data_IF_071371140887
#
_entry.id   IF_071371140887
#
_cell.length_a   1.000
_cell.length_b   1.000
_cell.length_c   1.000
_cell.angle_alpha   90.00
_cell.angle_beta   90.00
_cell.angle_gamma   90.00
#
_symmetry.space_group_name_H-M   'P 1'
#
loop_
_entity.id
_entity.type
_entity.pdbx_description
1 polymer ?
#
# COMPACT_ATOMS: atom_id res chain seq x y z
N UNK A 1 -5.92 -28.80 4.81
CA UNK A 1 -7.20 -28.07 5.20
C UNK A 1 -7.95 -27.36 4.06
N UNK A 2 -9.02 -27.57 3.52
CA UNK A 2 -9.62 -27.05 2.67
C UNK A 2 -10.01 -25.30 2.90
N UNK A 3 -9.42 -24.83 1.86
CA UNK A 3 -9.55 -23.53 1.90
C UNK A 3 -11.02 -23.35 1.81
N UNK A 4 -11.69 -22.74 3.40
CA UNK A 4 -12.91 -21.84 2.99
C UNK A 4 -13.02 -20.53 2.34
N UNK A 5 -13.63 -20.76 1.11
CA UNK A 5 -13.85 -19.80 -0.31
C UNK A 5 -14.25 -18.65 0.75
N UNK A 6 -12.94 -17.61 0.27
CA UNK A 6 -13.15 -16.39 0.74
C UNK A 6 -14.51 -16.03 0.70
N UNK A 7 -15.86 -15.60 0.84
CA UNK A 7 -16.68 -14.73 0.72
C UNK A 7 -16.43 -13.36 0.57
N UNK A 8 -16.97 -13.04 -0.74
CA UNK A 8 -16.36 -12.14 -1.56
C UNK A 8 -17.31 -11.04 -1.18
N UNK A 9 -17.15 -9.44 -1.19
CA UNK A 9 -18.05 -8.21 -1.17
C UNK A 9 -18.83 -8.82 -1.94
N UNK A 10 -20.22 -8.32 -1.53
CA UNK A 10 -21.33 -7.51 -3.09
C UNK A 10 -20.99 -6.97 -4.10
N UNK A 11 -21.24 -7.48 -5.07
CA UNK A 11 -20.66 -6.21 -6.18
C UNK A 11 -21.51 -5.18 -6.21
N UNK A 12 -21.05 -3.82 -6.69
CA UNK A 12 -21.86 -2.15 -6.63
C UNK A 12 -22.99 -2.78 -8.14
N UNK A 13 -22.39 -3.69 -8.70
CA UNK A 13 -22.95 -3.57 -10.47
C UNK A 13 -22.96 -4.45 -11.18
N UNK A 14 -24.26 -5.16 -11.71
CA UNK A 14 -23.49 -6.35 -12.48
C UNK A 14 -24.29 -6.38 -13.92
N UNK A 15 -23.31 -6.21 -14.88
CA UNK A 15 -23.67 -6.04 -16.31
C UNK A 15 -22.16 -6.94 -17.29
N UNK A 16 -22.61 -8.05 -17.33
CA UNK A 16 -21.90 -8.23 -18.03
C UNK A 16 -21.48 -8.28 -19.72
N UNK A 17 -20.33 -8.08 -20.39
CA UNK A 17 -20.78 -7.87 -22.39
C UNK A 17 -19.43 -8.53 -22.30
N UNK A 18 -19.05 -9.56 -23.82
CA UNK A 18 -18.36 -9.71 -24.30
C UNK A 18 -17.00 -9.20 -25.21
N UNK A 19 -16.22 -9.31 -24.50
CA UNK A 19 -14.66 -8.45 -25.64
C UNK A 19 -13.66 -9.22 -25.91
N UNK A 20 -13.21 -8.60 -26.36
CA UNK A 20 -11.47 -9.12 -27.23
C UNK A 20 -10.28 -8.72 -26.59
N UNK A 21 -10.75 -8.18 -25.36
CA UNK A 21 -10.17 -7.89 -24.34
C UNK A 21 -9.26 -9.19 -23.49
N UNK A 22 -7.75 -8.78 -23.29
CA UNK A 22 -7.54 -10.36 -22.27
C UNK A 22 -7.76 -10.17 -21.01
N UNK A 23 -8.05 -11.16 -20.61
CA UNK A 23 -9.47 -10.83 -19.86
C UNK A 23 -8.33 -11.91 -18.54
N UNK A 24 -8.86 -10.95 -17.06
CA UNK A 24 -7.80 -11.86 -15.96
C UNK A 24 -8.73 -12.14 -15.23
N UNK A 25 -9.03 -13.40 -14.87
CA UNK A 25 -10.19 -14.25 -14.40
C UNK A 25 -10.41 -13.41 -12.59
N UNK A 26 -8.81 -13.66 -12.18
CA UNK A 26 -9.06 -12.55 -10.51
C UNK A 26 -9.33 -11.17 -10.60
N UNK A 27 -8.84 -10.92 -11.72
CA UNK A 27 -9.39 -9.64 -11.56
C UNK A 27 -10.99 -8.97 -11.87
N UNK A 28 -11.76 -10.21 -12.30
CA UNK A 28 -12.97 -9.84 -12.69
C UNK A 28 -14.14 -10.41 -11.98
N UNK A 29 -12.89 -11.06 -10.51
CA UNK A 29 -14.03 -11.41 -10.01
C UNK A 29 -14.18 -10.15 -8.24
N UNK A 30 -12.96 -9.55 -8.55
CA UNK A 30 -13.17 -7.56 -7.86
C UNK A 30 -13.45 -6.66 -8.32
N UNK A 31 -13.97 -6.74 -9.73
CA UNK A 31 -14.08 -5.30 -10.83
C UNK A 31 -15.81 -5.01 -9.61
N UNK A 32 -15.67 -3.83 -8.99
CA UNK A 32 -16.75 -3.47 -8.50
C UNK A 32 -16.81 -3.66 -7.22
N UNK A 33 -16.23 -4.79 -6.31
CA UNK A 33 -16.44 -5.32 -5.07
C UNK A 33 -15.32 -4.23 -3.76
N UNK A 34 -16.82 -3.63 -3.51
CA UNK A 34 -15.63 -2.59 -2.04
C UNK A 34 -15.01 -3.79 -1.17
N UNK A 35 -13.44 -3.14 -0.96
CA UNK A 35 -12.98 -3.59 0.59
C UNK A 35 -13.24 -2.79 1.34
N UNK A 36 -13.86 -2.50 2.31
CA UNK A 36 -14.10 -1.45 3.24
C UNK A 36 -12.53 -1.11 4.01
N UNK A 37 -12.86 0.11 4.12
CA UNK A 37 -10.71 0.39 4.67
C UNK A 37 -11.58 1.46 5.67
N UNK A 38 -11.10 1.49 6.83
CA UNK A 38 -11.38 2.06 8.40
C UNK A 38 -12.62 2.37 8.12
N UNK A 39 -13.40 3.16 8.81
CA UNK A 39 -14.87 3.15 9.00
C UNK A 39 -15.73 3.73 7.71
N UNK A 40 -15.07 4.69 7.19
CA UNK A 40 -16.04 5.36 5.93
C UNK A 40 -15.07 4.98 4.20
N UNK A 41 -14.23 4.43 4.64
CA UNK A 41 -13.28 4.45 3.99
C UNK A 41 -13.72 3.14 2.76
N UNK A 42 -12.92 3.20 1.39
CA UNK A 42 -13.15 1.90 0.45
C UNK A 42 -11.90 1.79 -0.48
N UNK A 43 -11.88 0.86 -1.29
CA UNK A 43 -11.20 0.28 -2.66
C UNK A 43 -11.79 -0.34 -2.80
N UNK A 44 -12.23 -0.58 -4.52
CA UNK A 44 -12.32 -1.28 -5.26
C UNK A 44 -11.46 -0.98 -7.16
N UNK A 45 -11.84 -2.21 -7.38
CA UNK A 45 -11.17 -2.43 -8.58
C UNK A 45 -12.10 -1.57 -9.84
N UNK A 46 -11.98 -0.78 -10.50
CA UNK A 46 -12.85 0.39 -11.57
C UNK A 46 -12.52 -0.66 -13.10
N UNK A 47 -11.17 -0.85 -13.51
CA UNK A 47 -10.79 -1.49 -14.65
C UNK A 47 -9.46 -1.91 -14.58
N UNK A 48 -9.04 -2.37 -15.60
CA UNK A 48 -7.44 -2.99 -15.56
C UNK A 48 -7.70 -3.38 -17.30
N UNK A 49 -6.45 -3.27 -17.98
CA UNK A 49 -5.82 -3.81 -19.23
C UNK A 49 -4.47 -4.88 -18.82
N UNK A 50 -4.64 -5.51 -19.33
CA UNK A 50 -3.94 -6.51 -19.90
C UNK A 50 -3.88 -7.70 -18.75
N UNK A 51 -3.22 -9.04 -18.62
CA UNK A 51 -2.86 -10.17 -17.52
C UNK A 51 -1.46 -10.19 -17.35
N UNK A 52 -0.98 -10.95 -16.57
CA UNK A 52 -0.13 -11.58 -16.36
C UNK A 52 1.17 -11.94 -18.01
N UNK A 53 0.50 -12.71 -18.93
CA UNK A 53 0.45 -12.84 -20.12
C UNK A 53 1.15 -11.93 -21.21
N UNK A 54 0.22 -10.68 -20.73
CA UNK A 54 0.67 -9.31 -21.55
C UNK A 54 2.04 -8.68 -20.99
N UNK A 55 2.15 -9.40 -19.62
CA UNK A 55 3.80 -9.03 -19.47
C UNK A 55 4.70 -9.93 -19.69
N UNK A 56 4.69 -10.87 -20.16
CA UNK A 56 5.19 -12.24 -20.95
C UNK A 56 5.44 -11.65 -22.79
N UNK A 57 4.21 -11.61 -23.06
CA UNK A 57 4.22 -10.92 -24.21
C UNK A 57 4.66 -9.91 -24.61
N UNK A 58 4.45 -8.56 -24.26
CA UNK A 58 5.50 -7.83 -24.03
C UNK A 58 7.35 -8.27 -23.98
N UNK A 59 7.63 -8.52 -23.15
CA UNK A 59 8.46 -9.24 -22.74
C UNK A 59 9.57 -9.84 -23.80
N UNK A 60 8.25 -10.50 -24.69
CA UNK A 60 8.76 -11.56 -26.00
C UNK A 60 9.08 -10.59 -27.03
N UNK A 61 8.32 -9.76 -27.26
CA UNK A 61 8.51 -8.60 -28.38
C UNK A 61 10.06 -8.26 -28.82
N UNK A 62 10.78 -8.32 -27.38
CA UNK A 62 12.30 -8.01 -27.65
C UNK A 62 12.80 -9.15 -27.98
N UNK A 63 12.72 -10.34 -28.24
CA UNK A 63 13.48 -11.88 -28.25
C UNK A 63 13.25 -12.05 -29.70
N UNK A 64 13.04 -11.33 -30.77
CA UNK A 64 12.31 -11.51 -32.36
C UNK A 64 11.86 -12.73 -32.68
N UNK A 65 11.65 -13.33 -33.96
CA UNK A 65 10.84 -14.50 -34.17
C UNK A 65 11.94 -15.88 -34.13
N UNK A 66 13.05 -15.29 -33.48
CA UNK A 66 13.98 -16.56 -33.33
C UNK A 66 13.91 -17.51 -32.25
N UNK A 67 13.98 -16.92 -31.36
CA UNK A 67 14.19 -17.66 -29.69
C UNK A 67 12.91 -17.95 -29.10
N UNK A 68 12.29 -19.03 -30.07
CA UNK A 68 11.82 -19.68 -28.80
C UNK A 68 12.12 -20.78 -27.71
N UNK A 69 12.69 -19.84 -26.76
CA UNK A 69 12.87 -20.56 -25.36
C UNK A 69 11.93 -20.95 -24.62
N UNK A 70 11.92 -21.96 -24.25
CA UNK A 70 11.63 -23.49 -23.03
C UNK A 70 10.91 -22.73 -21.80
N UNK A 71 10.88 -21.05 -21.95
CA UNK A 71 10.81 -21.20 -20.24
C UNK A 71 8.75 -20.63 -20.03
N UNK A 72 8.52 -21.20 -19.10
CA UNK A 72 7.25 -20.97 -18.95
C UNK A 72 6.94 -19.31 -18.57
N UNK A 73 5.79 -19.05 -18.22
CA UNK A 73 5.37 -17.23 -18.32
C UNK A 73 5.64 -17.35 -17.13
N UNK A 74 5.48 -18.19 -15.59
CA UNK A 74 6.03 -17.85 -14.56
C UNK A 74 6.97 -17.98 -14.32
N UNK A 75 8.33 -18.40 -15.28
CA UNK A 75 9.41 -18.58 -14.79
C UNK A 75 10.52 -17.32 -15.53
N UNK A 76 10.04 -17.08 -16.95
CA UNK A 76 10.28 -15.51 -17.76
C UNK A 76 9.55 -14.10 -16.97
N UNK A 77 8.55 -14.02 -16.18
CA UNK A 77 7.91 -13.31 -15.19
C UNK A 77 9.09 -12.75 -14.16
N UNK A 78 9.33 -14.32 -13.52
CA UNK A 78 9.95 -14.16 -12.40
C UNK A 78 11.48 -13.99 -12.59
N UNK A 79 12.25 -13.94 -13.93
CA UNK A 79 13.49 -13.92 -14.45
C UNK A 79 13.31 -11.80 -14.44
N UNK A 80 12.44 -11.64 -15.08
CA UNK A 80 12.17 -10.08 -15.67
C UNK A 80 12.15 -9.15 -13.94
N UNK A 81 11.55 -9.75 -12.97
CA UNK A 81 11.45 -9.26 -11.45
C UNK A 81 12.81 -8.96 -10.98
N UNK A 82 13.23 -10.19 -10.89
CA UNK A 82 14.82 -10.56 -10.41
C UNK A 82 16.14 -9.64 -10.90
N UNK A 83 15.40 -9.49 -12.49
CA UNK A 83 16.92 -8.66 -12.82
C UNK A 83 16.31 -7.27 -13.25
N UNK A 84 15.40 -7.46 -12.17
CA UNK A 84 14.62 -5.45 -12.28
C UNK A 84 14.15 -5.17 -13.83
N UNK A 85 13.93 -5.74 -14.88
CA UNK A 85 13.28 -5.49 -16.38
C UNK A 85 12.23 -5.23 -15.92
N UNK A 86 11.83 -3.65 -15.86
CA UNK A 86 10.25 -3.45 -15.32
C UNK A 86 9.16 -3.11 -16.46
N UNK A 87 10.08 -2.56 -17.36
CA UNK A 87 9.28 -2.10 -18.69
C UNK A 87 8.14 -3.09 -19.29
N UNK A 88 7.96 -4.76 -19.17
CA UNK A 88 7.31 -5.41 -19.42
C UNK A 88 5.59 -5.32 -18.60
N UNK A 89 6.28 -5.44 -17.05
CA UNK A 89 4.98 -5.04 -16.20
C UNK A 89 4.14 -3.50 -16.18
N UNK A 90 4.89 -2.72 -17.06
CA UNK A 90 4.39 -1.37 -16.92
C UNK A 90 3.29 -1.29 -18.10
N UNK A 91 3.17 -2.10 -19.23
CA UNK A 91 2.07 -2.76 -19.66
C UNK A 91 1.09 -2.91 -19.64
N UNK A 92 0.69 -3.45 -18.29
CA UNK A 92 -0.60 -3.53 -17.21
C UNK A 92 -0.91 -3.13 -16.72
N UNK A 93 -2.17 -2.01 -16.87
CA UNK A 93 -2.92 -1.16 -16.11
C UNK A 93 -3.75 -1.27 -14.84
N UNK A 94 -3.70 -0.65 -14.04
CA UNK A 94 -5.57 -1.09 -12.81
C UNK A 94 -5.68 0.29 -13.01
N UNK A 95 -7.05 0.36 -12.54
CA UNK A 95 -7.76 2.25 -11.96
C UNK A 95 -8.90 1.37 -11.23
N UNK A 96 -8.53 1.95 -10.06
CA UNK A 96 -9.04 1.87 -8.62
C UNK A 96 -9.73 3.17 -8.11
N UNK A 97 -11.59 2.91 -7.68
CA UNK A 97 -11.70 3.75 -7.01
C UNK A 97 -11.59 3.90 -5.75
N UNK A 98 -11.39 4.87 -4.67
CA UNK A 98 -10.44 4.91 -3.46
C UNK A 98 -11.26 6.21 -2.99
N UNK A 99 -11.77 6.22 -1.40
CA UNK A 99 -12.75 6.89 -0.43
C UNK A 99 -11.51 6.51 0.61
N UNK A 100 -11.00 8.02 1.19
CA UNK A 100 -10.35 7.90 1.81
C UNK A 100 -10.33 9.19 2.47
N UNK A 101 -9.26 9.43 4.35
CA UNK A 101 -9.07 10.96 4.78
C UNK A 101 -7.96 11.47 3.83
N UNK A 102 -8.61 12.92 3.62
CA UNK A 102 -7.22 13.86 3.41
C UNK A 102 -5.93 13.25 3.37
N UNK A 103 -5.59 12.88 5.09
CA UNK A 103 -3.97 12.52 5.83
C UNK A 103 -3.71 11.51 4.83
N UNK A 104 -4.72 10.51 4.36
CA UNK A 104 -3.93 9.31 3.77
C UNK A 104 -3.81 9.92 2.27
N UNK A 105 -4.68 10.29 1.72
CA UNK A 105 -4.59 11.47 0.41
C UNK A 105 -3.35 11.72 0.24
N UNK A 106 -2.92 13.20 0.87
CA UNK A 106 -1.56 13.65 0.92
C UNK A 106 -0.43 12.53 1.24
N UNK A 107 -0.64 11.36 1.43
CA UNK A 107 0.73 10.42 1.59
C UNK A 107 0.90 9.77 -0.16
N UNK A 108 -0.13 9.71 -0.41
CA UNK A 108 -0.95 8.48 -1.60
C UNK A 108 -0.66 9.03 -2.54
N UNK A 109 -1.11 10.56 -2.75
CA UNK A 109 -0.20 11.81 -4.14
C UNK A 109 0.95 12.06 -4.12
N UNK A 110 1.99 11.20 -3.49
CA UNK A 110 3.63 11.16 -3.30
C UNK A 110 4.25 10.10 -4.69
N UNK A 111 3.12 9.40 -5.01
CA UNK A 111 3.29 8.01 -5.92
C UNK A 111 3.13 9.14 -7.50
N UNK A 112 3.91 9.66 -8.14
CA UNK A 112 4.10 10.55 -8.80
C UNK A 112 3.80 10.08 -10.49
N UNK A 113 4.11 8.29 -10.29
CA UNK A 113 4.08 7.88 -11.93
C UNK A 113 1.96 7.18 -11.92
N UNK A 114 1.51 8.00 -11.16
CA UNK A 114 -0.01 7.42 -11.35
C UNK A 114 -0.60 8.45 -12.06
N UNK A 115 -2.03 8.69 -12.02
CA UNK A 115 -2.75 9.31 -12.66
C UNK A 115 -3.95 9.69 -11.44
N UNK A 116 -4.32 10.53 -11.55
CA UNK A 116 -5.39 11.02 -10.35
C UNK A 116 -6.65 12.15 -10.69
N UNK A 117 -7.51 11.73 -10.40
CA UNK A 117 -8.56 12.55 -10.48
C UNK A 117 -9.61 12.61 -9.11
N UNK A 118 -9.40 13.63 -8.34
CA UNK A 118 -10.00 13.91 -7.21
C UNK A 118 -11.33 15.11 -7.01
N UNK A 119 -12.23 14.17 -5.80
CA UNK A 119 -13.07 15.13 -5.73
C UNK A 119 -13.28 16.04 -5.27
N UNK A 120 -13.81 18.04 -5.95
CA UNK A 120 -13.43 18.83 -5.51
C UNK A 120 -14.15 19.12 -5.17
N UNK A 121 -14.25 20.01 -3.59
CA UNK A 121 -14.93 20.81 -3.03
C UNK A 121 -15.17 22.33 -3.15
N UNK A 122 -14.38 22.61 -4.62
CA UNK A 122 -14.47 23.77 -4.80
C UNK A 122 -15.77 24.31 -5.94
N UNK A 123 -16.07 22.65 -6.22
CA UNK A 123 -17.78 22.76 -6.90
C UNK A 123 -18.62 21.90 -6.33
N UNK A 124 -18.26 21.00 -5.44
CA UNK A 124 -19.33 20.26 -4.48
C UNK A 124 -19.26 20.56 -3.02
N UNK A 125 -20.34 20.28 -2.60
CA UNK A 125 -19.93 20.33 -0.83
C UNK A 125 -19.66 18.80 -0.67
N UNK A 126 -18.25 19.42 0.33
CA UNK A 126 -17.78 17.91 1.31
C UNK A 126 -18.57 17.16 1.87
N UNK A 127 -18.46 16.23 2.07
CA UNK A 127 -19.05 14.87 2.90
C UNK A 127 -19.11 15.35 4.30
N UNK A 128 -19.98 14.88 5.07
CA UNK A 128 -20.45 14.79 6.47
C UNK A 128 -19.70 13.48 6.78
N UNK A 129 -18.46 13.44 6.72
CA UNK A 129 -17.46 12.09 6.59
C UNK A 129 -15.86 12.63 7.12
N UNK A 130 -15.73 12.36 8.68
CA UNK A 130 -14.32 12.21 8.79
C UNK A 130 -13.74 10.99 9.70
N UNK A 131 -12.76 10.88 9.32
CA UNK A 131 -11.88 9.51 10.33
C UNK A 131 -11.81 9.86 11.54
N UNK A 132 -12.78 8.89 12.07
CA UNK A 132 -12.88 8.44 13.75
C UNK A 132 -12.18 7.08 14.00
N UNK A 133 -10.71 7.60 14.34
CA UNK A 133 -9.92 6.33 14.77
C UNK A 133 -10.61 5.37 15.65
N UNK A 134 -10.41 3.84 15.38
CA UNK A 134 -11.44 2.97 16.47
C UNK A 134 -10.29 3.13 18.12
N UNK A 135 -10.62 2.50 18.79
CA UNK A 135 -9.89 2.80 20.37
C UNK A 135 -8.84 2.14 20.24
N UNK A 136 -8.85 0.90 19.92
CA UNK A 136 -7.50 0.42 19.23
C UNK A 136 -6.30 0.76 18.78
N UNK A 137 -6.67 2.29 18.10
CA UNK A 137 -5.75 2.80 17.10
C UNK A 137 -5.45 4.34 17.92
N UNK A 138 -5.67 4.39 18.76
CA UNK A 138 -5.52 5.58 19.78
C UNK A 138 -4.24 5.12 20.69
N UNK A 139 -3.34 5.51 20.53
CA UNK A 139 -1.83 4.89 20.63
C UNK A 139 -0.77 6.23 21.47
N UNK A 140 0.06 6.27 22.28
CA UNK A 140 0.74 7.20 22.66
C UNK A 140 1.99 7.10 21.35
N UNK A 141 3.03 7.85 21.24
CA UNK A 141 3.86 8.33 20.38
C UNK A 141 4.99 7.22 20.75
N UNK A 142 5.51 6.32 19.39
CA UNK A 142 6.69 5.57 19.25
C UNK A 142 7.87 6.18 20.39
N UNK A 143 8.32 5.42 20.76
CA UNK A 143 10.06 5.68 21.26
C UNK A 143 11.10 6.11 20.61
N UNK A 144 10.63 4.81 19.43
CA UNK A 144 12.33 4.24 19.40
C UNK A 144 11.91 4.70 17.60
N UNK A 145 10.51 4.11 17.16
CA UNK A 145 9.66 5.10 15.49
C UNK A 145 9.14 6.37 15.86
N UNK A 146 9.61 7.47 15.58
CA UNK A 146 9.09 8.49 16.00
C UNK A 146 7.85 9.02 14.97
N UNK A 147 7.45 8.33 13.96
CA UNK A 147 6.54 8.27 12.69
C UNK A 147 5.65 6.86 13.44
N UNK A 148 5.46 6.28 14.16
CA UNK A 148 4.56 5.47 14.34
C UNK A 148 3.99 5.62 15.59
N UNK A 149 3.07 4.59 16.16
CA UNK A 149 2.22 4.03 17.41
C UNK A 149 3.23 3.43 18.25
N UNK A 150 2.81 3.70 19.55
CA UNK A 150 3.79 2.92 20.89
C UNK A 150 2.71 2.62 21.28
N UNK A 151 2.69 2.47 22.71
CA UNK A 151 2.30 1.61 24.29
C UNK A 151 0.52 2.31 24.10
N UNK A 152 -0.30 1.24 24.28
CA UNK A 152 -1.67 1.75 24.56
C UNK A 152 -1.97 2.35 25.75
N UNK A 153 -2.97 3.65 25.47
CA UNK A 153 -3.51 4.48 26.44
C UNK A 153 -4.48 4.33 27.53
N UNK A 154 -4.61 4.57 28.61
CA UNK A 154 -5.83 4.02 29.14
C UNK A 154 -7.34 4.28 28.41
N UNK A 155 -7.79 3.13 28.95
CA UNK A 155 -9.07 2.85 27.99
C UNK A 155 -10.16 4.52 28.06
N UNK A 156 -10.06 5.07 29.55
CA UNK A 156 -10.83 6.37 29.69
C UNK A 156 -10.04 7.37 28.88
N UNK A 157 -8.68 7.53 28.83
CA UNK A 157 -8.24 8.51 27.92
C UNK A 157 -9.01 8.52 26.53
N UNK A 158 -8.20 7.08 25.90
CA UNK A 158 -8.87 6.84 24.34
C UNK A 158 -9.90 7.05 24.64
N UNK A 159 -11.40 7.20 25.03
CA UNK A 159 -12.60 7.37 24.78
C UNK A 159 -12.73 8.82 24.93
N UNK A 160 -12.32 9.53 25.78
CA UNK A 160 -11.67 11.15 26.13
C UNK A 160 -11.64 11.84 24.39
N UNK A 161 -11.00 11.35 24.22
CA UNK A 161 -9.95 11.56 22.44
C UNK A 161 -10.73 11.16 21.51
N UNK A 162 -11.45 10.39 21.26
CA UNK A 162 -12.19 10.00 20.15
C UNK A 162 -13.93 10.86 20.77
N UNK A 163 -14.07 10.57 21.78
CA UNK A 163 -15.29 11.98 21.81
C UNK A 163 -15.43 13.22 21.36
N UNK A 164 -13.93 14.22 22.02
CA UNK A 164 -13.54 15.13 21.62
C UNK A 164 -13.58 14.98 19.69
N UNK A 165 -12.46 14.40 19.64
CA UNK A 165 -12.60 14.14 17.93
C UNK A 165 -14.31 14.14 17.47
N UNK A 166 -14.88 13.21 17.69
CA UNK A 166 -16.45 13.52 17.17
C UNK A 166 -16.98 14.50 17.26
N UNK A 167 -16.90 15.16 18.61
CA UNK A 167 -17.45 16.76 18.93
C UNK A 167 -17.33 17.70 17.64
N UNK A 168 -15.48 17.58 17.73
CA UNK A 168 -14.91 18.75 17.04
C UNK A 168 -15.57 18.44 15.54
N UNK A 169 -15.46 17.34 15.27
CA UNK A 169 -15.85 16.60 13.52
C UNK A 169 -17.17 17.69 13.31
N UNK A 170 -18.57 17.25 14.44
CA UNK A 170 -19.59 17.98 14.30
C UNK A 170 -19.57 19.21 14.14
N UNK A 171 -19.21 19.96 15.23
CA UNK A 171 -19.04 21.38 15.04
C UNK A 171 -18.22 22.25 13.71
N UNK A 172 -17.37 21.30 13.55
CA UNK A 172 -16.90 21.84 11.95
C UNK A 172 -17.50 21.86 11.08
N UNK A 173 -18.50 20.87 10.69
CA UNK A 173 -19.21 20.58 9.64
C UNK A 173 -20.53 21.42 9.61
N UNK A 174 -21.13 21.60 11.23
CA UNK A 174 -21.97 22.85 11.71
C UNK A 174 -21.54 24.28 11.05
N UNK A 175 -20.41 24.64 11.25
CA UNK A 175 -20.17 25.70 10.94
C UNK A 175 -19.66 25.66 9.24
N UNK A 176 -18.90 25.16 8.84
CA UNK A 176 -19.16 24.68 7.17
C UNK A 176 -20.44 24.65 6.31
N UNK A 177 -21.55 23.84 7.42
CA UNK A 177 -22.97 24.33 6.65
C UNK A 177 -23.79 25.74 6.55
N UNK A 178 -23.21 26.24 7.86
CA UNK A 178 -23.69 27.61 8.16
C UNK A 178 -22.79 28.70 6.82
N UNK A 179 -21.97 28.55 6.96
CA UNK A 179 -21.26 29.22 6.16
C UNK A 179 -21.81 29.13 4.39
N UNK A 180 -22.21 28.00 3.93
CA UNK A 180 -22.98 27.61 2.88
C UNK A 180 -23.76 28.63 3.05
N UNK A 181 -25.22 28.36 3.84
CA UNK A 181 -26.04 28.97 3.68
C UNK A 181 -26.31 30.44 4.09
N UNK A 182 -24.77 31.22 4.60
CA UNK A 182 -24.99 32.63 4.27
C UNK A 182 -24.40 33.17 3.36
N UNK A 183 -24.04 32.34 2.31
CA UNK A 183 -23.61 32.78 0.39
C UNK A 183 -22.12 32.56 0.50
N UNK A 184 -21.01 32.11 1.76
CA UNK A 184 -19.68 31.76 1.66
C UNK A 184 -19.69 30.74 0.45
N UNK A 185 -18.42 31.47 -0.55
CA UNK A 185 -17.82 30.02 -1.79
C UNK A 185 -17.56 28.68 -0.88
N UNK A 186 -17.85 28.33 -1.90
CA UNK A 186 -17.30 26.15 -1.00
C UNK A 186 -16.11 26.45 -0.70
N UNK A 187 -14.92 26.99 -1.85
CA UNK A 187 -13.09 27.13 -1.87
C UNK A 187 -13.30 27.66 -0.26
N UNK A 188 -13.82 28.60 0.00
CA UNK A 188 -13.35 29.46 1.50
C UNK A 188 -14.17 28.55 2.19
N UNK A 189 -15.60 28.33 2.42
CA UNK A 189 -16.39 27.33 3.08
C UNK A 189 -15.32 26.24 4.24
N UNK A 190 -15.27 25.63 2.81
CA UNK A 190 -14.30 24.31 3.37
C UNK A 190 -12.79 24.78 4.34
N UNK A 191 -12.76 25.80 4.23
CA UNK A 191 -10.90 26.04 5.02
C UNK A 191 -11.06 25.95 6.27
N UNK A 192 -12.41 25.16 7.07
CA UNK A 192 -11.88 24.82 8.43
C UNK A 192 -12.09 23.44 8.49
N UNK A 193 -12.77 22.80 7.46
CA UNK A 193 -12.42 21.52 7.50
C UNK A 193 -11.35 20.75 7.67
N UNK A 194 -11.08 19.42 8.72
CA UNK A 194 -9.91 19.08 9.13
C UNK A 194 -9.15 18.38 7.82
N UNK A 195 -7.99 17.72 8.02
CA UNK A 195 -7.15 16.51 7.12
C UNK A 195 -8.18 14.86 7.27
N UNK A 196 -9.04 15.29 8.46
CA UNK A 196 -9.25 13.97 8.79
C UNK A 196 -10.83 13.64 7.80
N UNK A 197 -11.21 14.59 6.91
CA UNK A 197 -12.50 14.91 6.02
C UNK A 197 -12.43 13.59 5.25
N UNK A 198 -13.49 13.04 4.67
CA UNK A 198 -13.17 12.33 3.49
C UNK A 198 -13.01 12.65 2.23
N UNK A 199 -12.24 12.24 1.14
CA UNK A 199 -12.47 12.65 -0.01
C UNK A 199 -12.58 11.13 -0.87
N UNK A 200 -12.54 11.68 -2.17
CA UNK A 200 -12.51 10.11 -2.92
C UNK A 200 -12.00 10.56 -3.98
N UNK A 201 -11.35 9.35 -4.96
CA UNK A 201 -10.68 9.60 -5.86
C UNK A 201 -10.72 8.55 -6.83
N UNK A 202 -10.71 8.29 -8.47
CA UNK A 202 -10.05 7.85 -9.21
C UNK A 202 -8.41 7.26 -9.60
N UNK A 203 -7.54 6.51 -9.26
CA UNK A 203 -6.42 6.54 -8.91
C UNK A 203 -6.15 5.45 -10.01
N UNK A 204 -5.65 5.44 -11.37
CA UNK A 204 -4.55 4.96 -12.47
C UNK A 204 -3.06 4.52 -12.54
N UNK A 205 -2.84 3.36 -12.32
CA UNK A 205 -1.20 3.04 -12.08
C UNK A 205 -1.07 1.98 -13.33
N UNK A 206 0.57 1.98 -13.83
CA UNK A 206 0.58 0.46 -13.80
C UNK A 206 1.14 -0.47 -13.17
N UNK A 207 1.40 -1.78 -13.30
CA UNK A 207 1.53 -2.83 -12.34
C UNK A 207 3.13 -3.10 -11.70
N UNK A 208 4.09 -2.28 -12.35
CA UNK A 208 5.14 -1.76 -11.74
C UNK A 208 5.09 -0.88 -10.55
N UNK A 209 5.04 0.11 -11.06
CA UNK A 209 4.75 1.54 -9.90
C UNK A 209 3.60 1.00 -8.79
N UNK A 210 2.65 0.31 -9.00
CA UNK A 210 1.75 0.20 -7.54
C UNK A 210 2.31 -1.12 -7.46
N UNK A 211 3.40 -1.82 -7.51
CA UNK A 211 4.32 -2.80 -6.63
C UNK A 211 4.98 -2.16 -5.61
N UNK A 212 5.72 -1.09 -6.25
CA UNK A 212 6.87 -0.25 -5.34
C UNK A 212 5.62 0.76 -4.82
N UNK A 213 4.29 1.29 -4.75
CA UNK A 213 3.63 1.85 -4.18
C UNK A 213 3.39 0.67 -2.72
N UNK A 214 2.90 -0.78 -2.75
CA UNK A 214 2.79 -1.45 -2.43
C UNK A 214 4.42 -1.76 -0.95
N UNK A 215 5.13 -1.86 -2.14
CA UNK A 215 6.22 -2.14 -1.27
C UNK A 215 6.67 -1.01 0.03
N UNK A 216 6.42 0.40 -0.44
CA UNK A 216 6.07 1.79 0.06
C UNK A 216 5.17 1.51 1.32
N UNK A 217 3.74 0.86 1.18
CA UNK A 217 2.65 0.79 1.56
C UNK A 217 2.23 0.32 2.79
N UNK A 218 3.03 -1.32 2.34
CA UNK A 218 2.50 -2.50 3.47
C UNK A 218 3.85 -2.56 4.46
N UNK A 219 4.60 -1.37 4.30
CA UNK A 219 6.00 -1.75 5.37
C UNK A 219 5.32 -1.00 7.26
N UNK A 220 5.91 -1.93 8.00
CA UNK A 220 5.69 -1.32 9.26
C UNK A 220 5.83 0.03 10.07
N UNK A 221 6.73 0.85 8.58
CA UNK A 221 7.16 2.32 9.06
C UNK A 221 5.98 2.89 8.79
N UNK A 222 5.39 3.11 7.57
CA UNK A 222 3.64 3.37 7.20
C UNK A 222 3.04 3.53 8.40
N UNK A 223 2.15 4.60 8.17
CA UNK A 223 1.24 5.20 8.98
C UNK A 223 0.33 4.15 8.76
N UNK A 224 -0.18 3.49 9.80
CA UNK A 224 -1.65 2.60 9.70
C UNK A 224 -2.59 2.54 8.75
N UNK A 225 -2.94 3.90 8.26
CA UNK A 225 -4.11 4.39 7.99
C UNK A 225 -3.75 3.64 6.36
N UNK A 226 -2.73 4.03 6.11
CA UNK A 226 -2.42 4.47 4.24
C UNK A 226 -1.98 2.78 4.05
N UNK A 227 -1.59 1.35 4.86
CA UNK A 227 -1.27 0.18 4.71
C UNK A 227 -2.65 -0.44 4.71
N UNK A 228 -3.69 0.26 5.75
CA UNK A 228 -4.88 -0.83 5.29
C UNK A 228 -5.44 -0.82 4.07
N UNK A 229 -5.05 0.52 3.34
CA UNK A 229 -5.32 0.69 1.81
C UNK A 229 -4.61 0.20 1.16
N UNK A 230 -3.37 -0.17 1.56
CA UNK A 230 -2.30 -1.03 0.81
C UNK A 230 -2.64 -2.42 0.76
N UNK A 231 -3.28 -2.87 1.61
CA UNK A 231 -3.48 -4.63 2.12
C UNK A 231 -4.52 -5.22 1.26
N UNK A 232 -5.52 -4.14 1.21
CA UNK A 232 -6.98 -4.07 0.90
C UNK A 232 -6.54 -4.46 -0.98
N UNK A 233 -5.78 -3.00 -1.70
CA UNK A 233 -5.15 -3.34 -3.14
C UNK A 233 -4.02 -4.15 -3.22
N UNK A 234 -3.38 -4.86 -1.97
CA UNK A 234 -2.49 -5.97 -2.46
C UNK A 234 -3.21 -7.50 -2.88
N UNK A 235 -4.81 -7.51 -1.74
CA UNK A 235 -5.98 -8.64 -1.98
C UNK A 235 -5.78 -8.71 -3.06
N UNK A 236 -6.51 -7.44 -4.17
CA UNK A 236 -7.29 -7.16 -5.19
C UNK A 236 -5.99 -8.43 -6.55
N UNK A 237 -4.73 -7.16 -6.09
CA UNK A 237 -3.65 -7.74 -7.47
C UNK A 237 -3.55 -9.01 -6.94
N UNK A 238 -3.34 -9.11 -6.10
CA UNK A 238 -2.78 -11.00 -5.79
C UNK A 238 -3.29 -11.77 -6.70
N UNK A 239 -4.96 -11.63 -6.65
CA UNK A 239 -5.88 -12.74 -7.68
C UNK A 239 -5.40 -11.67 -8.74
N UNK A 240 -5.65 -10.87 -9.55
CA UNK A 240 -5.56 -10.15 -10.36
C UNK A 240 -4.35 -10.58 -11.62
N UNK A 241 -2.94 -10.73 -10.82
CA UNK A 241 -2.02 -11.15 -11.55
C UNK A 241 -1.08 -11.76 -10.29
N UNK A 242 -1.39 -13.11 -10.46
CA UNK A 242 -0.78 -13.90 -9.33
C UNK A 242 0.33 -14.48 -9.72
N UNK A 243 0.86 -14.33 -11.05
CA UNK A 243 2.73 -14.68 -11.57
C UNK A 243 3.37 -13.40 -10.77
N UNK A 244 2.97 -12.55 -11.68
CA UNK A 244 3.21 -11.21 -11.32
C UNK A 244 3.71 -10.80 -9.34
N UNK A 245 2.51 -10.70 -9.07
CA UNK A 245 2.31 -10.59 -7.13
C UNK A 245 3.70 -11.48 -6.68
N UNK A 246 3.24 -13.25 -6.97
CA UNK A 246 3.62 -13.68 -6.46
C UNK A 246 5.47 -13.82 -6.54
N UNK A 247 6.19 -13.02 -7.96
CA UNK A 247 7.17 -12.70 -7.81
C UNK A 247 7.98 -11.94 -7.10
N UNK A 248 6.80 -10.60 -6.80
CA UNK A 248 6.97 -9.70 -6.11
C UNK A 248 6.86 -9.72 -5.01
N UNK A 249 5.91 -10.78 -4.01
CA UNK A 249 6.11 -11.31 -3.09
C UNK A 249 7.80 -11.72 -2.23
N UNK A 250 7.93 -12.84 -3.14
CA UNK A 250 9.34 -13.37 -3.05
C UNK A 250 11.02 -12.67 -3.51
N UNK A 251 10.74 -11.89 -4.50
CA UNK A 251 12.06 -11.20 -4.91
C UNK A 251 11.97 -9.38 -4.44
N UNK A 252 10.50 -8.80 -3.65
CA UNK A 252 11.02 -7.34 -3.28
C UNK A 252 10.28 -7.54 -2.16
N UNK A 253 8.91 -7.54 -1.88
CA UNK A 253 8.25 -7.45 -0.22
C UNK A 253 8.57 -8.05 1.04
N UNK A 254 9.12 -9.38 0.86
CA UNK A 254 9.71 -10.11 1.75
C UNK A 254 11.13 -10.31 1.47
N UNK A 255 11.95 -10.08 0.83
CA UNK A 255 13.19 -9.64 0.38
C UNK A 255 13.89 -9.20 1.90
N UNK A 256 15.35 -9.66 2.01
CA UNK A 256 15.82 -8.49 3.05
C UNK A 256 16.98 -8.56 2.17
N UNK A 257 17.59 -6.95 1.85
CA UNK A 257 18.67 -6.72 1.38
C UNK A 257 19.72 -6.66 2.37
N UNK A 258 20.99 -6.49 2.07
CA UNK A 258 22.55 -6.05 2.44
C UNK A 258 23.30 -5.28 1.62
N UNK A 259 23.01 -4.50 2.07
CA UNK A 259 24.17 -3.39 1.47
C UNK A 259 25.59 -4.31 1.77
N UNK A 260 26.58 -2.97 0.72
CA UNK A 260 27.96 -3.63 0.68
C UNK A 260 28.33 -4.03 1.72
N UNK A 261 28.77 -3.04 2.58
CA UNK A 261 28.78 -2.92 3.89
C UNK A 261 28.93 -4.29 5.16
N UNK A 262 27.60 -4.68 5.12
CA UNK A 262 26.94 -5.70 6.02
C UNK A 262 27.26 -6.69 5.14
N UNK A 263 27.62 -6.93 3.55
CA UNK A 263 28.01 -7.91 3.36
C UNK A 263 29.86 -8.21 3.59
N UNK A 264 30.17 -7.48 3.46
CA UNK A 264 31.23 -7.52 4.20
C UNK A 264 31.78 -7.78 5.63
N UNK A 265 31.15 -7.44 6.30
CA UNK A 265 30.96 -8.18 7.71
C UNK A 265 30.63 -9.93 7.82
N UNK A 266 29.66 -9.73 7.00
CA UNK A 266 28.99 -11.05 7.05
C UNK A 266 30.45 -11.90 6.27
N UNK A 267 30.99 -11.94 5.73
CA UNK A 267 31.69 -12.59 4.53
C UNK A 267 33.14 -12.93 5.03
N UNK A 268 33.47 -11.84 6.33
CA UNK A 268 34.69 -11.76 7.05
C UNK A 268 34.87 -12.77 8.32
N UNK A 269 33.32 -12.88 8.84
CA UNK A 269 32.84 -13.86 10.03
C UNK A 269 32.43 -15.03 9.61
N UNK A 270 32.34 -15.57 10.73
CA UNK A 270 32.08 -16.77 11.10
C UNK A 270 30.58 -16.83 12.15
N UNK A 271 29.20 -17.15 11.90
CA UNK A 271 28.01 -17.31 11.93
C UNK A 271 27.50 -18.75 12.53
N UNK A 272 26.55 -18.83 13.25
CA UNK A 272 25.68 -17.98 14.60
C UNK A 272 26.94 -17.52 15.39
N UNK A 273 26.70 -16.27 15.90
CA UNK A 273 27.58 -16.41 17.62
C UNK A 273 26.67 -15.13 18.48
N UNK A 274 27.28 -14.99 19.47
CA UNK A 274 26.46 -14.32 20.56
C UNK A 274 26.33 -13.06 20.15
N UNK A 275 25.12 -11.95 20.99
CA UNK A 275 24.78 -11.31 20.64
C UNK A 275 26.14 -9.91 21.04
N UNK A 276 27.21 -10.27 21.94
CA UNK A 276 28.35 -9.19 22.44
C UNK A 276 29.28 -9.22 21.24
N UNK A 277 29.24 -10.88 20.85
CA UNK A 277 30.25 -10.81 19.55
C UNK A 277 29.82 -9.93 18.16
N UNK A 278 28.59 -10.23 18.10
CA UNK A 278 27.93 -9.66 17.17
C UNK A 278 27.90 -8.12 16.85
N UNK A 279 27.75 -7.41 17.81
CA UNK A 279 27.90 -5.86 18.27
C UNK A 279 29.06 -5.36 18.02
N UNK A 280 30.28 -6.57 18.50
CA UNK A 280 31.46 -5.82 18.78
C UNK A 280 31.71 -5.96 16.99
N UNK A 281 31.61 -6.99 16.24
CA UNK A 281 31.82 -7.40 14.41
C UNK A 281 31.38 -6.09 14.08
N UNK A 282 30.14 -5.91 14.11
CA UNK A 282 29.66 -4.77 13.53
C UNK A 282 29.56 -3.10 13.66
N UNK A 283 30.24 -2.98 14.42
CA UNK A 283 30.64 -1.77 15.27
C UNK A 283 32.39 -1.51 14.37
N UNK A 284 32.66 -2.38 14.40
CA UNK A 284 33.94 -2.91 13.38
C UNK A 284 34.11 -2.27 11.74
N UNK A 285 32.94 -2.72 10.97
CA UNK A 285 32.74 -2.75 10.09
C UNK A 285 31.82 -1.41 9.28
N UNK A 286 30.93 -1.06 10.31
CA UNK A 286 29.60 -0.05 10.15
C UNK A 286 29.94 1.04 11.08
N UNK A 287 29.52 2.34 10.64
CA UNK A 287 30.34 3.46 11.56
C UNK A 287 29.18 4.49 12.05
N UNK A 288 28.10 3.70 11.37
CA UNK A 288 27.08 4.58 11.44
C UNK A 288 26.21 3.74 13.03
N UNK A 289 25.75 4.07 13.80
CA UNK A 289 24.47 3.56 15.18
C UNK A 289 23.00 3.08 14.69
N UNK A 290 22.83 3.88 14.08
CA UNK A 290 21.50 3.03 13.50
C UNK A 290 21.85 2.11 12.19
N UNK A 291 22.32 2.03 11.57
CA UNK A 291 23.16 1.03 10.50
C UNK A 291 23.31 -0.30 11.45
N UNK A 292 23.98 0.03 12.71
CA UNK A 292 24.26 -0.60 13.04
C UNK A 292 22.94 -1.89 13.44
N UNK A 293 22.42 -1.19 13.98
CA UNK A 293 21.22 -1.93 14.90
C UNK A 293 20.29 -2.39 13.77
N UNK A 294 19.99 -1.88 12.85
CA UNK A 294 19.16 -1.96 11.56
C UNK A 294 19.83 -3.25 11.05
N UNK A 295 21.22 -3.80 11.29
CA UNK A 295 21.74 -4.53 10.32
C UNK A 295 21.69 -5.78 11.63
N UNK A 296 21.84 -5.68 13.15
CA UNK A 296 21.58 -6.31 13.98
C UNK A 296 20.61 -7.39 14.00
N UNK A 297 19.03 -5.96 13.77
CA UNK A 297 17.95 -6.72 13.51
C UNK A 297 17.58 -7.52 12.45
N UNK A 298 18.30 -7.79 11.54
CA UNK A 298 18.07 -8.64 10.27
C UNK A 298 19.04 -9.83 10.88
N UNK A 299 20.53 -9.57 11.24
CA UNK A 299 20.99 -11.03 11.83
C UNK A 299 20.42 -12.18 12.44
N UNK A 300 19.45 -11.22 13.79
CA UNK A 300 18.62 -11.76 14.83
C UNK A 300 17.85 -12.41 14.34
N UNK A 301 16.94 -12.24 12.95
CA UNK A 301 15.71 -12.66 12.55
C UNK A 301 16.31 -13.77 11.56
N UNK A 302 17.68 -13.35 11.16
CA UNK A 302 17.95 -14.72 10.50
C UNK A 302 18.93 -15.91 10.91
N UNK A 303 18.55 -15.61 12.86
CA UNK A 303 19.24 -16.67 13.26
C UNK A 303 20.71 -16.88 13.46
N UNK A 304 20.97 -15.71 13.06
CA UNK A 304 22.89 -15.17 13.56
C UNK A 304 23.37 -14.67 14.05
N UNK A 305 22.88 -14.42 14.94
CA UNK A 305 22.51 -13.57 16.62
C UNK A 305 22.35 -14.68 17.46
N UNK A 306 22.44 -15.14 18.14
CA UNK A 306 22.49 -16.16 19.33
C UNK A 306 22.26 -15.28 20.72
#
# INVERSE_FOLDING_TARGET
MAMIEEQLPDRIFENPGVTLRPISEGAEKWLYRPIQCLDHGFVYLVDYTGTDLSVVDAARVSYGQGTKSVNTAEGLIRYLRRHVHTSPSEMVEVKFHCKMPIVVARQWVRHRTANINEYSGRYSEMLDEFYLPALDDIKAQAKDNKQGRGDELPLDIRQEVRTRFAEGYRRQYEDYKWFLDVGVAKEIARLGLPVANYTQWYWKIDLHNLMHFLRLRLDSHAQYEIRVYGEAMARIIKDAFPLSFGAFEDYQLHAISFSRLELDVLNANQWPMSRIKADRVVSAGIANKREQAEFIAKLQKLNFVL
#
